data_IF_633228953272
#
_entry.id   IF_633228953272
#
_cell.length_a   1.000
_cell.length_b   1.000
_cell.length_c   1.000
_cell.angle_alpha   90.00
_cell.angle_beta   90.00
_cell.angle_gamma   90.00
#
_symmetry.space_group_name_H-M   'P 1'
#
loop_
_entity.id
_entity.type
_entity.pdbx_description
1 polymer ?
#
# COMPACT_ATOMS: atom_id res chain seq x y z
N UNK A 1 -1.43 -32.08 18.27
CA UNK A 1 -0.87 -31.38 17.12
C UNK A 1 -0.94 -32.20 15.43
N UNK A 2 -1.22 -31.10 14.59
CA UNK A 2 -1.32 -31.48 13.33
C UNK A 2 -0.10 -31.90 12.98
N UNK A 3 0.58 -32.74 12.75
CA UNK A 3 1.72 -33.76 12.45
C UNK A 3 1.16 -34.30 10.83
N UNK A 4 1.69 -33.10 9.85
CA UNK A 4 1.60 -33.25 8.62
C UNK A 4 3.02 -33.43 8.14
N UNK A 5 3.13 -34.03 6.79
CA UNK A 5 4.14 -33.39 5.79
C UNK A 5 4.43 -32.38 5.74
N UNK A 6 3.84 -31.28 5.81
CA UNK A 6 3.70 -29.90 5.36
C UNK A 6 3.40 -28.97 6.85
N UNK A 7 3.92 -29.82 8.25
CA UNK A 7 3.93 -28.90 9.38
C UNK A 7 5.00 -27.44 9.39
N UNK A 8 6.01 -27.70 8.81
CA UNK A 8 7.22 -26.74 8.79
C UNK A 8 6.49 -25.76 7.99
N UNK A 9 5.87 -25.95 7.41
CA UNK A 9 5.24 -24.44 6.88
C UNK A 9 4.57 -23.37 7.73
N UNK A 10 4.02 -23.89 9.10
CA UNK A 10 3.19 -23.32 10.09
C UNK A 10 4.70 -22.38 11.00
N UNK A 11 6.05 -23.07 10.76
CA UNK A 11 6.61 -21.95 11.14
C UNK A 11 7.16 -20.45 10.00
N UNK A 12 6.41 -19.77 10.25
CA UNK A 12 6.48 -18.92 9.22
C UNK A 12 7.63 -18.13 9.05
N UNK A 13 8.40 -18.11 9.99
CA UNK A 13 9.92 -17.49 9.72
C UNK A 13 10.55 -18.66 9.53
N UNK A 14 10.42 -19.75 9.52
CA UNK A 14 11.76 -20.91 9.66
C UNK A 14 12.45 -20.78 8.24
N UNK A 15 13.56 -21.13 8.07
CA UNK A 15 14.29 -21.39 6.98
C UNK A 15 13.89 -22.24 6.07
N UNK A 16 13.32 -23.33 5.86
CA UNK A 16 12.79 -23.99 5.27
C UNK A 16 11.72 -23.61 4.97
N UNK A 17 10.60 -22.78 5.33
CA UNK A 17 9.26 -22.48 4.73
C UNK A 17 9.82 -21.02 3.66
N UNK A 18 10.41 -20.33 4.27
CA UNK A 18 11.01 -19.18 3.52
C UNK A 18 11.54 -19.49 2.02
N UNK A 19 12.52 -20.32 2.30
CA UNK A 19 12.78 -21.12 0.82
C UNK A 19 11.86 -21.53 -0.18
N UNK A 20 11.21 -22.42 0.11
CA UNK A 20 9.57 -23.20 -0.22
C UNK A 20 8.99 -21.84 -0.54
N UNK A 21 8.89 -21.00 0.10
CA UNK A 21 8.03 -19.91 -0.56
C UNK A 21 8.56 -19.22 -1.60
N UNK A 22 9.57 -18.75 -1.39
CA UNK A 22 10.59 -18.11 -2.47
C UNK A 22 11.13 -18.81 -3.49
N UNK A 23 10.86 -20.45 -3.78
CA UNK A 23 11.17 -21.19 -4.69
C UNK A 23 9.45 -21.14 -5.89
N UNK A 24 8.21 -21.28 -4.84
CA UNK A 24 6.86 -20.88 -5.24
C UNK A 24 7.16 -19.41 -5.81
N UNK A 25 7.55 -18.30 -5.75
CA UNK A 25 7.02 -17.00 -5.99
C UNK A 25 7.72 -16.89 -6.77
N UNK A 26 9.30 -17.16 -7.61
CA UNK A 26 10.21 -17.79 -9.03
C UNK A 26 8.94 -18.01 -9.79
N UNK A 27 8.54 -19.26 -9.33
CA UNK A 27 7.56 -20.27 -10.44
C UNK A 27 6.61 -19.17 -10.84
N UNK A 28 5.86 -19.01 -10.03
CA UNK A 28 4.76 -18.59 -10.01
C UNK A 28 4.66 -17.04 -11.08
N UNK A 29 6.24 -16.12 -10.67
CA UNK A 29 6.18 -15.14 -11.32
C UNK A 29 6.57 -15.33 -13.04
N UNK A 30 7.55 -16.23 -13.18
CA UNK A 30 8.05 -17.05 -14.43
C UNK A 30 6.54 -17.06 -15.18
N UNK A 31 5.82 -17.93 -14.09
CA UNK A 31 4.26 -18.42 -15.18
C UNK A 31 3.24 -17.55 -15.51
N UNK A 32 3.50 -16.29 -14.97
CA UNK A 32 2.52 -14.82 -15.12
C UNK A 32 3.43 -14.22 -15.93
N UNK A 33 4.82 -14.32 -16.95
CA UNK A 33 5.16 -13.54 -17.71
C UNK A 33 6.34 -12.39 -17.59
N UNK A 34 6.69 -12.99 -16.06
CA UNK A 34 8.02 -12.24 -15.89
C UNK A 34 7.40 -10.98 -14.12
N UNK A 35 8.50 -9.80 -14.53
CA UNK A 35 7.79 -8.96 -12.72
C UNK A 35 6.89 -8.04 -13.59
N UNK A 36 5.69 -8.23 -13.01
CA UNK A 36 4.73 -7.58 -13.23
C UNK A 36 5.10 -6.16 -13.40
N UNK A 37 5.64 -5.41 -12.85
CA UNK A 37 6.39 -3.73 -12.32
C UNK A 37 6.89 -3.64 -13.74
N UNK A 38 7.90 -4.57 -14.75
CA UNK A 38 7.96 -4.28 -15.96
C UNK A 38 6.96 -4.03 -17.18
N UNK A 39 5.83 -4.93 -16.84
CA UNK A 39 4.39 -4.51 -17.67
C UNK A 39 3.94 -2.83 -18.20
N UNK A 40 3.57 -2.28 -19.00
CA UNK A 40 2.99 -1.39 -19.53
C UNK A 40 1.40 -1.09 -18.48
N UNK A 41 0.87 -1.99 -18.03
CA UNK A 41 -0.23 -2.41 -17.63
C UNK A 41 -0.02 -1.77 -15.84
N UNK A 42 1.21 -2.18 -15.17
CA UNK A 42 1.45 -1.92 -14.52
C UNK A 42 1.74 -0.16 -14.12
N UNK A 43 3.01 -0.06 -15.38
CA UNK A 43 3.12 1.59 -15.27
C UNK A 43 1.93 2.61 -15.44
N UNK A 44 0.90 1.94 -16.19
CA UNK A 44 -0.42 2.33 -16.62
C UNK A 44 -1.02 3.00 -15.27
N UNK A 45 -1.38 1.70 -14.86
CA UNK A 45 -2.00 1.75 -13.14
C UNK A 45 -1.33 2.12 -11.76
N UNK A 46 -0.43 2.25 -11.83
CA UNK A 46 1.13 2.66 -10.78
C UNK A 46 0.58 4.25 -11.05
N UNK A 47 0.38 4.98 -12.34
CA UNK A 47 0.54 6.58 -12.36
C UNK A 47 -1.24 6.85 -12.08
N UNK A 48 -1.92 6.18 -12.03
CA UNK A 48 -3.50 6.80 -11.57
C UNK A 48 -3.52 6.39 -10.09
N UNK A 49 -2.88 5.21 -9.73
CA UNK A 49 -2.92 5.21 -8.26
C UNK A 49 -1.81 5.91 -7.41
N UNK A 50 -0.96 6.39 -8.05
CA UNK A 50 0.03 7.63 -7.08
C UNK A 50 -0.82 8.96 -7.27
N UNK A 51 -1.10 9.28 -8.71
CA UNK A 51 -1.51 10.63 -9.16
C UNK A 51 -1.39 11.65 -7.74
N UNK A 52 -1.74 12.67 -7.88
CA UNK A 52 -1.95 14.05 -6.84
C UNK A 52 -3.15 14.44 -6.67
N UNK A 53 -3.61 13.89 -8.00
CA UNK A 53 -5.38 14.25 -8.16
C UNK A 53 -6.36 13.46 -8.02
N UNK A 54 -5.97 12.52 -6.89
CA UNK A 54 -7.10 11.89 -6.75
C UNK A 54 -8.17 12.98 -5.61
N UNK A 55 -9.22 12.15 -6.04
CA UNK A 55 -10.24 12.77 -4.87
C UNK A 55 -9.70 12.41 -3.65
N UNK A 56 -9.35 13.43 -2.01
CA UNK A 56 -9.60 13.05 -1.07
C UNK A 56 -10.52 12.40 -0.14
N UNK A 57 -10.72 11.42 0.55
CA UNK A 57 -11.58 10.78 0.84
C UNK A 57 -11.55 11.05 2.46
N UNK A 58 -12.35 11.96 2.79
CA UNK A 58 -12.14 12.88 4.17
C UNK A 58 -13.45 12.28 5.27
N UNK A 59 -12.50 12.28 6.59
CA UNK A 59 -13.45 11.91 7.39
C UNK A 59 -13.43 13.15 8.52
N UNK A 60 -14.93 13.45 9.19
CA UNK A 60 -14.88 14.79 10.22
C UNK A 60 -14.54 14.17 11.66
N UNK A 61 -13.66 14.61 12.12
CA UNK A 61 -13.21 14.48 13.91
C UNK A 61 -13.36 15.74 14.35
N UNK A 62 -14.25 16.24 15.31
CA UNK A 62 -13.82 17.22 16.20
C UNK A 62 -14.27 18.31 15.10
N UNK A 63 -13.03 19.59 15.22
CA UNK A 63 -12.99 20.72 14.18
C UNK A 63 -12.11 20.38 12.66
N UNK A 64 -11.81 18.94 12.74
CA UNK A 64 -10.55 18.87 12.09
C UNK A 64 -11.40 17.93 10.73
N UNK A 65 -10.84 17.85 9.85
CA UNK A 65 -10.82 17.28 8.42
C UNK A 65 -9.96 16.57 8.20
N UNK A 66 -9.67 14.82 8.19
CA UNK A 66 -8.25 13.46 8.33
C UNK A 66 -8.87 13.30 7.54
N UNK A 67 -7.53 13.02 6.16
CA UNK A 67 -7.66 12.80 4.91
C UNK A 67 -6.24 11.11 5.07
N UNK A 68 -6.17 10.11 4.87
CA UNK A 68 -5.28 8.98 4.87
C UNK A 68 -4.83 9.36 3.18
N UNK A 69 -3.61 9.18 2.96
CA UNK A 69 -3.18 9.30 1.82
C UNK A 69 -1.88 8.45 1.54
N UNK A 70 -2.00 8.19 0.29
CA UNK A 70 -0.95 7.37 -0.55
C UNK A 70 -0.65 8.60 -1.97
N UNK A 71 0.86 7.96 -1.97
CA UNK A 71 1.22 8.71 -3.48
C UNK A 71 2.63 8.00 -3.56
N UNK A 72 3.05 8.57 -4.76
CA UNK A 72 4.71 8.06 -4.76
C UNK A 72 5.69 8.07 -3.97
N UNK A 73 5.43 9.05 -3.35
CA UNK A 73 6.31 9.80 -1.99
C UNK A 73 5.93 8.89 -0.29
N UNK A 74 5.07 8.69 -0.23
CA UNK A 74 4.38 8.30 1.01
C UNK A 74 3.48 6.48 0.29
N UNK A 75 4.52 5.56 0.02
CA UNK A 75 3.71 4.35 -0.57
C UNK A 75 3.20 3.77 0.90
N UNK A 76 3.33 3.73 1.95
CA UNK A 76 2.77 2.98 3.51
C UNK A 76 1.42 4.24 3.71
N UNK A 77 1.79 5.30 3.58
CA UNK A 77 0.98 6.59 3.69
C UNK A 77 1.11 7.37 4.49
N UNK A 78 0.19 8.57 4.18
CA UNK A 78 0.39 9.37 5.24
C UNK A 78 -0.70 9.88 5.86
N UNK A 79 -0.95 10.21 7.11
CA UNK A 79 -2.48 10.71 8.28
C UNK A 79 -2.28 12.19 8.11
N UNK A 80 -3.00 12.68 7.32
CA UNK A 80 -3.01 14.45 7.24
C UNK A 80 -4.43 14.78 7.69
N UNK A 81 -4.17 16.29 8.16
CA UNK A 81 -5.41 17.21 8.47
C UNK A 81 -5.83 18.67 8.26
N UNK A 82 -7.04 18.80 7.66
CA UNK A 82 -7.39 20.60 7.73
C UNK A 82 -8.31 20.91 7.88
N UNK A 83 -8.55 22.12 8.25
CA UNK A 83 -9.80 22.67 8.72
C UNK A 83 -10.95 22.92 7.58
N UNK A 84 -12.09 22.80 8.31
CA UNK A 84 -13.28 22.96 7.06
C UNK A 84 -12.67 24.06 6.56
N UNK A 85 -12.65 25.48 6.94
CA UNK A 85 -12.29 26.76 6.08
C UNK A 85 -11.64 26.50 4.92
N UNK A 86 -10.39 25.80 4.73
CA UNK A 86 -9.19 25.29 4.05
C UNK A 86 -9.69 24.00 2.91
N UNK A 87 -10.57 23.15 3.72
CA UNK A 87 -11.12 21.88 2.53
C UNK A 87 -12.56 22.80 2.21
N UNK A 88 -12.75 23.87 2.03
CA UNK A 88 -13.69 23.97 1.20
C UNK A 88 -13.31 25.14 0.28
N UNK A 89 -12.29 25.69 -0.19
CA UNK A 89 -11.34 26.40 -0.84
C UNK A 89 -11.11 25.69 -2.23
N UNK A 90 -11.29 24.26 -1.89
CA UNK A 90 -10.84 23.60 -3.25
C UNK A 90 -9.21 23.03 -3.21
N UNK A 91 -8.24 23.68 -2.42
CA UNK A 91 -6.78 23.87 -2.33
C UNK A 91 -6.66 23.65 -0.98
N UNK A 92 -7.05 22.43 -0.41
CA UNK A 92 -7.10 22.43 0.99
C UNK A 92 -5.13 22.33 1.75
N UNK A 93 -4.98 23.27 2.44
CA UNK A 93 -3.79 23.02 3.48
C UNK A 93 -3.75 22.19 4.13
N UNK A 94 -2.75 20.67 3.73
CA UNK A 94 -2.76 19.58 4.67
C UNK A 94 -1.62 20.03 5.76
N UNK A 95 -2.01 19.35 6.99
CA UNK A 95 -0.82 19.34 7.59
C UNK A 95 -0.49 17.71 8.26
N UNK A 96 0.81 17.38 8.21
CA UNK A 96 0.84 16.19 8.72
C UNK A 96 0.53 15.24 10.63
N UNK A 97 -0.54 14.27 10.64
CA UNK A 97 -0.74 14.05 11.86
C UNK A 97 0.60 12.99 11.97
N UNK A 98 0.76 11.92 11.27
CA UNK A 98 1.28 10.82 11.30
C UNK A 98 2.10 10.24 9.60
N UNK A 99 3.22 9.79 9.68
CA UNK A 99 3.73 9.19 8.45
C UNK A 99 3.90 7.52 9.03
N UNK A 100 3.43 6.56 8.31
CA UNK A 100 3.69 5.21 8.22
C UNK A 100 4.25 4.49 7.28
N UNK A 101 5.24 5.73 6.34
CA UNK A 101 6.29 5.08 5.93
C UNK A 101 7.84 4.69 7.03
#
# INVERSE_FOLDING_TARGET
ERQGQHAWLEEVLGEQALEWVRAGNVEAIDRLGGDPTDSPLYTRLYSILTSKEKIPHISKLGAHYYNFWTDSENPRGVLRRTSFNSYRSGEPTWETVLSID
#
